data_IF_698232970528
#
_entry.id   IF_698232970528
#
_cell.length_a   1.000
_cell.length_b   1.000
_cell.length_c   1.000
_cell.angle_alpha   90.00
_cell.angle_beta   90.00
_cell.angle_gamma   90.00
#
_symmetry.space_group_name_H-M   'P 1'
#
loop_
_entity.id
_entity.type
_entity.pdbx_description
1 polymer ?
#
# COMPACT_ATOMS: atom_id res chain seq x y z
N UNK A 1 -27.13 36.83 -11.24
CA UNK A 1 -25.52 36.68 -11.57
C UNK A 1 -24.47 37.78 -10.97
N UNK A 2 -23.48 38.24 -10.85
CA UNK A 2 -22.28 39.00 -10.78
C UNK A 2 -21.63 39.56 -11.42
N UNK A 3 -21.37 40.63 -11.48
CA UNK A 3 -20.16 41.27 -12.10
C UNK A 3 -18.83 41.43 -11.21
N UNK A 4 -17.44 41.26 -11.83
CA UNK A 4 -16.50 41.18 -10.77
C UNK A 4 -16.74 42.43 -9.95
N UNK A 5 -16.87 43.38 -10.36
CA UNK A 5 -17.48 44.75 -9.45
C UNK A 5 -18.17 44.37 -8.16
N UNK A 6 -19.25 44.06 -8.82
CA UNK A 6 -20.71 43.76 -7.30
C UNK A 6 -19.96 42.70 -6.27
N UNK A 7 -19.13 41.62 -6.90
CA UNK A 7 -18.89 40.48 -6.28
C UNK A 7 -17.41 41.00 -5.22
N UNK A 8 -16.51 42.21 -5.71
CA UNK A 8 -15.72 42.56 -5.36
C UNK A 8 -16.57 43.41 -3.77
N UNK A 9 -17.33 44.49 -3.92
CA UNK A 9 -18.11 45.19 -3.18
C UNK A 9 -18.51 43.50 -2.25
N UNK A 10 -19.72 42.66 -2.45
CA UNK A 10 -20.11 42.05 -2.13
C UNK A 10 -19.07 41.20 -1.09
N UNK A 11 -17.96 40.72 -1.30
CA UNK A 11 -17.11 40.21 -0.35
C UNK A 11 -15.79 40.72 0.28
N UNK A 12 -15.84 42.49 0.01
CA UNK A 12 -15.02 43.28 0.46
C UNK A 12 -13.75 42.73 0.16
N UNK A 13 -13.33 42.07 -0.94
CA UNK A 13 -12.16 41.60 -1.70
C UNK A 13 -11.87 42.43 -2.95
N UNK A 14 -10.38 42.45 -2.96
CA UNK A 14 -10.14 43.19 -4.31
C UNK A 14 -10.53 43.18 -5.73
N UNK A 15 -10.67 43.48 -6.95
CA UNK A 15 -11.40 42.99 -7.86
C UNK A 15 -10.24 42.53 -8.72
N UNK A 16 -8.60 42.55 -8.14
CA UNK A 16 -7.98 41.79 -8.58
C UNK A 16 -7.78 40.30 -8.17
N UNK A 17 -7.86 40.36 -6.75
CA UNK A 17 -8.40 38.94 -5.90
C UNK A 17 -9.24 37.80 -6.74
N UNK A 18 -10.38 38.71 -7.09
CA UNK A 18 -11.62 38.20 -7.80
C UNK A 18 -11.14 37.69 -9.72
N UNK A 19 -10.24 38.35 -10.25
CA UNK A 19 -9.64 38.53 -11.63
C UNK A 19 -8.60 37.00 -11.15
N UNK A 20 -8.29 36.78 -10.15
CA UNK A 20 -6.73 35.77 -10.00
C UNK A 20 -7.68 34.46 -10.16
N UNK A 21 -9.00 34.98 -8.89
CA UNK A 21 -9.48 33.29 -9.08
C UNK A 21 -10.25 33.12 -9.90
N UNK A 22 -10.80 33.75 -10.95
CA UNK A 22 -11.22 33.32 -12.60
C UNK A 22 -10.56 32.54 -12.97
N UNK A 23 -9.18 33.47 -13.22
CA UNK A 23 -7.96 33.03 -14.12
C UNK A 23 -7.34 31.53 -12.94
N UNK A 24 -7.25 31.02 -12.05
CA UNK A 24 -7.15 29.88 -11.20
C UNK A 24 -7.84 28.65 -11.15
N UNK A 25 -9.39 29.01 -12.19
CA UNK A 25 -10.77 28.04 -12.34
C UNK A 25 -11.41 27.84 -10.87
N UNK A 26 -11.65 28.83 -10.05
CA UNK A 26 -11.72 28.63 -8.77
C UNK A 26 -13.66 29.21 -8.99
N UNK A 27 -14.27 29.19 -9.78
CA UNK A 27 -15.86 29.80 -10.68
C UNK A 27 -16.00 28.67 -11.79
N UNK A 28 -16.37 27.25 -11.58
CA UNK A 28 -16.40 26.56 -12.15
C UNK A 28 -17.85 26.51 -13.68
N UNK A 29 -18.53 27.53 -13.02
CA UNK A 29 -19.54 28.52 -13.73
C UNK A 29 -19.73 29.46 -14.25
N UNK A 30 -18.46 30.28 -13.91
CA UNK A 30 -18.14 31.37 -14.82
C UNK A 30 -17.67 31.30 -16.23
N UNK A 31 -18.50 32.42 -16.95
CA UNK A 31 -18.06 32.63 -18.25
C UNK A 31 -17.72 34.32 -18.80
N UNK A 32 -16.89 34.60 -19.84
CA UNK A 32 -16.63 35.45 -20.23
C UNK A 32 -18.10 36.05 -21.36
N UNK A 33 -19.23 36.78 -21.29
CA UNK A 33 -20.05 37.06 -21.74
C UNK A 33 -19.14 37.88 -23.86
N UNK A 34 -18.59 38.88 -23.19
CA UNK A 34 -17.65 39.99 -24.26
C UNK A 34 -16.52 40.48 -23.46
N UNK A 35 -15.52 40.82 -24.62
CA UNK A 35 -14.62 41.70 -24.07
C UNK A 35 -15.20 43.24 -23.37
N UNK A 36 -16.23 43.56 -23.51
CA UNK A 36 -17.09 44.60 -22.98
C UNK A 36 -17.97 44.47 -21.65
N UNK A 37 -18.29 43.43 -21.81
CA UNK A 37 -19.48 42.71 -20.56
C UNK A 37 -18.52 42.42 -19.98
N UNK A 38 -17.40 42.31 -19.89
CA UNK A 38 -17.01 40.77 -18.78
C UNK A 38 -17.14 39.92 -18.55
N UNK A 39 -16.88 39.60 -17.06
CA UNK A 39 -17.10 38.44 -16.42
C UNK A 39 -18.03 38.11 -16.03
N UNK A 40 -19.10 37.38 -16.23
CA UNK A 40 -20.57 37.02 -15.41
C UNK A 40 -19.92 35.54 -14.53
N UNK A 41 -20.31 35.87 -13.05
CA UNK A 41 -20.18 34.77 -12.38
C UNK A 41 -21.57 34.56 -11.89
N UNK A 42 -22.03 33.44 -11.63
CA UNK A 42 -23.46 32.34 -10.98
C UNK A 42 -23.43 32.67 -9.47
N UNK A 43 -24.78 32.85 -8.73
CA UNK A 43 -24.18 32.90 -7.32
C UNK A 43 -24.21 31.54 -6.90
N UNK A 44 -24.51 30.28 -7.42
CA UNK A 44 -23.92 29.03 -6.74
C UNK A 44 -22.57 28.94 -6.65
N UNK A 45 -21.55 29.09 -7.55
CA UNK A 45 -19.94 29.92 -7.26
C UNK A 45 -19.62 30.26 -5.79
N UNK A 46 -20.75 31.16 -5.60
CA UNK A 46 -20.27 32.25 -4.32
C UNK A 46 -21.08 31.39 -2.94
N UNK A 47 -21.79 30.59 -3.00
CA UNK A 47 -21.85 29.60 -1.66
C UNK A 47 -21.02 29.10 -1.07
N UNK A 48 -19.76 28.63 -1.88
CA UNK A 48 -18.59 28.08 -1.12
C UNK A 48 -17.63 29.47 -0.05
N UNK A 49 -17.94 30.62 -0.76
CA UNK A 49 -17.05 31.51 -0.25
C UNK A 49 -17.92 32.56 0.92
N UNK A 50 -19.11 32.80 0.75
CA UNK A 50 -19.82 33.55 1.79
C UNK A 50 -20.18 32.19 3.05
N UNK A 51 -19.16 30.98 3.87
CA UNK A 51 -19.43 30.03 4.29
C UNK A 51 -18.09 30.36 4.86
N UNK A 52 -17.15 31.02 5.14
CA UNK A 52 -15.38 31.40 5.74
C UNK A 52 -14.88 30.44 5.17
N UNK A 53 -15.09 29.43 4.44
CA UNK A 53 -14.22 28.18 4.30
C UNK A 53 -13.31 28.92 2.73
N UNK A 54 -12.27 29.74 3.29
CA UNK A 54 -11.06 30.27 2.24
C UNK A 54 -11.00 29.10 0.86
N UNK A 55 -11.18 29.35 -0.20
CA UNK A 55 -11.50 28.43 -1.09
C UNK A 55 -10.39 27.21 -1.47
N UNK A 56 -10.83 25.81 -1.11
CA UNK A 56 -10.17 24.95 -0.45
C UNK A 56 -9.17 24.43 -1.61
N UNK A 57 -8.48 24.01 -2.19
CA UNK A 57 -7.39 23.90 -3.30
C UNK A 57 -7.45 22.56 -3.40
N UNK A 58 -8.19 21.94 -4.87
CA UNK A 58 -8.44 21.14 -5.21
C UNK A 58 -7.70 19.72 -5.09
N UNK A 59 -5.89 19.73 -4.89
CA UNK A 59 -5.29 18.93 -4.29
C UNK A 59 -5.48 18.48 -2.82
N UNK A 60 -6.11 19.65 -1.91
CA UNK A 60 -6.82 19.03 -0.73
C UNK A 60 -7.60 18.03 -0.52
N UNK A 61 -8.35 18.14 -1.36
CA UNK A 61 -9.70 17.17 -1.59
C UNK A 61 -9.45 15.74 -2.09
N UNK A 62 -8.17 15.99 -2.97
CA UNK A 62 -8.02 14.56 -2.94
C UNK A 62 -6.76 14.02 -2.76
N UNK A 63 -6.11 14.28 -1.67
CA UNK A 63 -5.27 14.46 -0.49
C UNK A 63 -6.39 13.73 0.46
N UNK A 64 -7.63 14.44 0.81
CA UNK A 64 -7.91 13.80 2.03
C UNK A 64 -9.30 12.61 1.65
N UNK A 65 -9.56 12.31 0.22
CA UNK A 65 -10.45 10.98 -0.51
C UNK A 65 -8.64 9.78 -0.28
N UNK A 66 -7.44 10.26 -0.29
CA UNK A 66 -6.48 9.12 -0.52
C UNK A 66 -6.18 8.46 0.42
N UNK A 67 -6.29 9.80 1.44
CA UNK A 67 -6.38 9.12 3.22
C UNK A 67 -7.43 8.65 3.60
N UNK A 68 -8.68 9.04 3.27
CA UNK A 68 -10.00 8.11 3.48
C UNK A 68 -9.80 7.07 3.24
N UNK A 69 -9.28 6.62 1.96
CA UNK A 69 -8.78 5.08 1.14
C UNK A 69 -8.63 3.86 1.90
N UNK A 70 -7.06 4.77 2.37
CA UNK A 70 -6.39 3.86 3.19
C UNK A 70 -6.23 3.82 4.40
N UNK A 71 -7.22 4.58 5.31
CA UNK A 71 -7.98 4.32 6.66
C UNK A 71 -9.22 3.12 6.38
N UNK A 72 -9.66 2.89 5.52
CA UNK A 72 -10.81 2.17 5.00
C UNK A 72 -9.88 1.13 4.73
N UNK A 73 -9.44 0.74 4.05
CA UNK A 73 -8.13 -0.17 3.30
C UNK A 73 -7.90 -1.35 5.15
N UNK A 74 -7.27 -0.23 5.58
CA UNK A 74 -6.48 -0.99 6.88
C UNK A 74 -7.40 -1.44 7.84
N UNK A 75 -8.50 -0.95 8.18
CA UNK A 75 -9.83 -1.09 9.14
C UNK A 75 -10.23 -2.64 8.11
N UNK A 76 -10.55 -2.91 6.90
CA UNK A 76 -10.53 -3.68 6.46
C UNK A 76 -9.81 -4.83 6.35
N UNK A 77 -8.02 -4.93 6.35
CA UNK A 77 -7.56 -5.90 7.00
C UNK A 77 -7.34 -6.26 8.19
N UNK A 78 -7.82 -5.95 9.09
CA UNK A 78 -7.64 -6.13 10.56
C UNK A 78 -9.47 -6.24 10.77
N UNK A 79 -10.16 -6.33 10.08
CA UNK A 79 -11.16 -7.30 10.28
C UNK A 79 -11.17 -8.58 10.00
N UNK A 80 -10.95 -8.65 8.37
CA UNK A 80 -10.66 -9.57 7.78
C UNK A 80 -9.54 -10.83 8.78
N UNK A 81 -9.03 -9.98 9.18
CA UNK A 81 -7.87 -11.30 10.13
C UNK A 81 -8.34 -11.59 10.96
N UNK A 82 -8.91 -10.46 11.47
CA UNK A 82 -10.06 -10.90 12.75
C UNK A 82 -11.38 -12.08 12.36
N UNK A 83 -12.06 -12.31 11.85
CA UNK A 83 -13.04 -13.01 10.91
C UNK A 83 -12.58 -14.26 10.99
N UNK A 84 -10.88 -14.89 10.31
CA UNK A 84 -10.19 -15.87 10.22
C UNK A 84 -9.52 -16.67 11.17
N UNK A 85 -9.15 -16.04 11.97
CA UNK A 85 -8.14 -16.29 13.34
C UNK A 85 -9.39 -16.16 14.89
N UNK A 86 -10.62 -15.47 14.42
CA UNK A 86 -10.85 -14.99 15.98
C UNK A 86 -10.20 -14.16 16.61
N UNK A 87 -9.27 -13.51 16.38
CA UNK A 87 -8.39 -12.85 17.09
C UNK A 87 -7.70 -11.61 16.43
N UNK A 88 -7.22 -10.61 16.80
CA UNK A 88 -6.85 -9.28 16.87
C UNK A 88 -5.16 -9.58 16.22
N UNK A 89 -5.02 -8.83 14.93
CA UNK A 89 -3.69 -9.03 14.62
C UNK A 89 -2.73 -8.47 15.53
N UNK A 90 -1.37 -9.38 15.58
CA UNK A 90 -0.17 -7.95 16.29
C UNK A 90 0.04 -7.18 15.31
N UNK A 91 0.77 -6.04 16.01
CA UNK A 91 0.83 -4.79 15.00
C UNK A 91 2.04 -5.11 13.83
N UNK A 92 2.90 -6.16 14.67
CA UNK A 92 3.72 -6.42 13.05
C UNK A 92 3.31 -6.88 11.86
N UNK A 93 2.36 -8.08 12.31
CA UNK A 93 1.47 -8.75 11.06
C UNK A 93 0.49 -7.51 10.56
N UNK A 94 0.21 -6.43 11.24
CA UNK A 94 -0.72 -5.84 10.76
C UNK A 94 -0.48 -4.86 9.81
N UNK A 95 1.08 -3.97 9.91
CA UNK A 95 1.68 -3.50 9.04
C UNK A 95 2.14 -4.18 8.19
N UNK A 96 2.66 -5.75 8.38
CA UNK A 96 2.72 -6.73 6.80
C UNK A 96 1.63 -6.44 5.78
N UNK A 97 0.65 -6.78 6.41
CA UNK A 97 -0.88 -6.81 6.15
C UNK A 97 -1.37 -5.63 4.90
N UNK A 98 -0.97 -4.49 5.92
CA UNK A 98 -1.22 -3.33 4.99
C UNK A 98 -0.23 -3.29 3.90
N UNK A 99 0.70 -3.31 4.20
CA UNK A 99 1.88 -2.97 3.02
C UNK A 99 1.73 -3.81 1.81
N UNK A 100 1.44 -5.23 1.73
CA UNK A 100 1.19 -6.32 1.21
C UNK A 100 -0.19 -5.89 0.18
N UNK A 101 -1.24 -5.12 0.68
CA UNK A 101 -3.26 -4.69 0.23
C UNK A 101 -4.01 -5.63 0.49
N UNK A 102 -5.07 -5.14 0.69
CA UNK A 102 -5.77 -5.72 1.32
C UNK A 102 -6.54 -6.96 0.29
N UNK A 103 -6.20 -7.23 -1.22
CA UNK A 103 -6.32 -8.60 -1.88
C UNK A 103 -5.81 -9.40 -1.87
N UNK A 104 -4.59 -9.02 -1.25
CA UNK A 104 -3.66 -10.51 -1.22
C UNK A 104 -3.24 -10.84 0.14
N UNK A 105 -4.02 -10.17 1.78
CA UNK A 105 -4.21 -9.99 2.49
C UNK A 105 -5.73 -11.04 2.50
N UNK A 106 -6.13 -11.32 1.78
CA UNK A 106 -7.53 -12.06 1.76
C UNK A 106 -6.99 -13.37 0.99
N UNK A 107 -6.30 -13.28 0.11
CA UNK A 107 -5.61 -14.76 -0.77
C UNK A 107 -5.14 -15.51 0.34
N UNK A 108 -3.96 -15.06 0.90
CA UNK A 108 -3.50 -15.36 2.33
C UNK A 108 -4.69 -15.92 3.26
N UNK A 109 -5.15 -15.28 3.90
CA UNK A 109 -6.41 -15.74 4.90
C UNK A 109 -7.60 -17.04 4.00
N UNK A 110 -7.24 -16.77 2.72
CA UNK A 110 -8.31 -17.97 2.28
C UNK A 110 -7.34 -19.36 2.20
N UNK A 111 -6.19 -19.01 1.86
CA UNK A 111 -5.28 -20.13 1.90
C UNK A 111 -5.35 -20.94 3.63
N UNK A 112 -5.04 -20.14 4.39
CA UNK A 112 -5.17 -20.48 5.93
C UNK A 112 -6.32 -21.10 6.44
N UNK A 113 -7.81 -20.78 5.76
CA UNK A 113 -9.18 -20.93 6.11
C UNK A 113 -9.03 -22.25 5.38
N UNK A 114 -8.86 -22.76 4.00
CA UNK A 114 -8.47 -23.87 3.32
C UNK A 114 -7.43 -25.17 3.46
N UNK A 115 -6.58 -24.53 4.69
CA UNK A 115 -5.73 -25.77 5.00
C UNK A 115 -6.29 -26.82 5.87
N UNK A 116 -6.12 -28.18 5.19
CA UNK A 116 -6.76 -29.80 5.96
C UNK A 116 -6.23 -29.92 7.69
N UNK A 117 -5.92 -28.56 8.06
CA UNK A 117 -5.00 -28.80 9.67
C UNK A 117 -5.58 -27.24 10.33
N UNK A 118 -6.31 -27.14 11.30
CA UNK A 118 -6.59 -25.69 11.89
C UNK A 118 -4.66 -25.30 12.12
N UNK A 119 -4.76 -24.19 11.46
CA UNK A 119 -3.27 -23.62 11.55
C UNK A 119 -3.14 -22.80 13.11
N UNK A 120 -2.09 -23.36 13.72
CA UNK A 120 -1.86 -23.26 15.29
C UNK A 120 -1.19 -21.90 15.41
N UNK A 121 -0.46 -21.57 14.33
CA UNK A 121 0.27 -20.12 14.33
C UNK A 121 0.30 -19.16 13.09
N UNK A 122 -1.19 -18.20 13.19
CA UNK A 122 -1.65 -17.71 12.56
C UNK A 122 -0.40 -16.59 11.33
N UNK A 123 0.63 -16.16 12.30
CA UNK A 123 1.29 -15.23 12.38
C UNK A 123 2.58 -15.60 11.53
N UNK A 124 2.96 -16.99 12.28
CA UNK A 124 4.18 -17.40 11.03
C UNK A 124 3.96 -18.01 9.95
N UNK A 125 2.36 -18.02 9.70
CA UNK A 125 1.71 -18.70 8.52
C UNK A 125 1.90 -17.50 7.60
N UNK A 126 1.57 -16.62 7.73
CA UNK A 126 1.11 -15.28 7.20
C UNK A 126 2.87 -14.81 6.65
N UNK A 127 3.67 -14.54 7.72
CA UNK A 127 5.04 -14.42 7.28
C UNK A 127 5.36 -15.53 6.24
N UNK A 128 5.40 -16.68 6.21
CA UNK A 128 5.85 -17.54 5.54
C UNK A 128 4.91 -17.42 3.80
N UNK A 129 3.39 -17.75 4.08
CA UNK A 129 2.67 -17.04 2.89
C UNK A 129 3.03 -16.26 1.89
N UNK A 130 3.52 -15.01 2.48
CA UNK A 130 4.33 -13.83 2.06
C UNK A 130 5.72 -14.35 1.52
N UNK A 131 6.48 -14.39 1.88
CA UNK A 131 7.68 -15.05 1.81
C UNK A 131 8.21 -15.90 0.67
N UNK A 132 7.27 -17.07 0.40
CA UNK A 132 7.10 -18.42 -0.62
C UNK A 132 6.35 -17.95 -1.44
N UNK A 133 5.57 -16.85 -1.77
CA UNK A 133 4.42 -16.19 -2.81
C UNK A 133 3.11 -16.77 -2.77
N UNK A 134 2.72 -17.53 -1.59
CA UNK A 134 1.49 -18.56 -1.78
C UNK A 134 0.40 -18.10 -2.63
N UNK A 135 -0.09 -18.84 -3.61
CA UNK A 135 -1.49 -18.83 -4.63
C UNK A 135 -2.62 -19.36 -3.43
N UNK A 136 -4.00 -19.13 -4.08
CA UNK A 136 -5.11 -19.72 -3.49
C UNK A 136 -5.13 -21.10 -4.42
N UNK A 137 -4.65 -20.77 -5.42
CA UNK A 137 -4.69 -22.27 -6.45
C UNK A 137 -3.75 -23.29 -5.91
N UNK A 138 -2.44 -22.91 -5.14
CA UNK A 138 -1.20 -23.51 -5.40
C UNK A 138 -2.00 -24.71 -3.49
N UNK A 139 -2.01 -25.50 -3.63
CA UNK A 139 -2.77 -26.55 -2.20
C UNK A 139 -1.27 -26.13 -1.36
N UNK A 140 -1.39 -25.92 -0.22
CA UNK A 140 -0.16 -25.88 0.46
C UNK A 140 0.12 -27.25 0.74
N UNK A 141 1.46 -27.63 0.47
CA UNK A 141 1.87 -28.89 0.43
C UNK A 141 2.67 -29.15 2.33
N UNK A 142 2.43 -29.56 2.86
CA UNK A 142 3.11 -29.60 3.82
C UNK A 142 4.43 -30.49 3.38
N UNK A 143 5.57 -29.29 3.76
CA UNK A 143 6.86 -29.76 3.54
C UNK A 143 7.37 -30.48 4.66
N UNK A 144 7.54 -31.91 4.25
CA UNK A 144 8.47 -32.56 4.68
C UNK A 144 9.49 -32.19 5.78
N UNK A 145 10.04 -32.15 6.86
CA UNK A 145 10.80 -31.75 7.79
C UNK A 145 11.69 -32.57 7.25
N UNK A 146 12.74 -32.28 6.51
CA UNK A 146 14.12 -32.65 6.66
C UNK A 146 14.35 -33.19 8.07
N UNK A 147 14.14 -34.68 8.67
CA UNK A 147 14.61 -34.48 9.69
C UNK A 147 16.45 -34.62 9.28
N UNK A 148 17.31 -33.66 9.52
CA UNK A 148 18.28 -33.75 9.41
C UNK A 148 18.74 -34.95 10.43
N UNK A 149 19.59 -36.15 9.51
CA UNK A 149 19.56 -36.98 10.61
C UNK A 149 20.68 -36.55 11.25
N UNK A 150 21.09 -37.55 12.35
CA UNK A 150 21.48 -37.24 13.50
C UNK A 150 23.39 -37.33 13.18
N UNK A 151 24.31 -36.69 13.31
CA UNK A 151 25.60 -36.61 13.03
C UNK A 151 25.87 -38.49 12.73
N UNK A 152 25.39 -39.20 13.21
CA UNK A 152 25.87 -40.73 13.82
C UNK A 152 25.11 -41.58 12.87
N UNK A 153 23.87 -41.03 12.31
CA UNK A 153 23.00 -41.47 11.10
C UNK A 153 23.44 -41.44 9.25
N UNK A 154 24.52 -40.66 9.31
CA UNK A 154 25.08 -39.74 8.38
C UNK A 154 25.91 -41.09 7.37
N UNK A 155 25.27 -42.00 6.37
CA UNK A 155 26.04 -42.82 5.77
C UNK A 155 26.70 -42.02 4.29
N UNK A 156 28.05 -42.69 4.15
CA UNK A 156 28.61 -42.53 2.95
C UNK A 156 27.88 -42.15 1.87
N UNK A 157 26.70 -42.76 1.52
CA UNK A 157 25.83 -42.23 0.29
C UNK A 157 25.64 -40.86 0.47
N UNK A 158 25.29 -40.03 1.77
CA UNK A 158 24.46 -39.48 2.17
C UNK A 158 25.86 -38.22 1.91
N UNK A 159 27.21 -38.44 2.10
CA UNK A 159 27.97 -37.74 1.53
C UNK A 159 28.10 -37.10 0.13
N UNK A 160 28.16 -38.40 -0.75
CA UNK A 160 28.14 -38.20 -2.15
C UNK A 160 26.79 -37.49 -2.75
N UNK A 161 25.54 -37.64 -1.80
CA UNK A 161 24.49 -36.66 -2.61
C UNK A 161 25.25 -35.57 -2.12
N UNK A 162 25.50 -34.65 -0.85
CA UNK A 162 25.49 -33.63 -0.73
C UNK A 162 26.51 -33.24 -1.51
N UNK A 163 28.02 -33.53 -2.10
CA UNK A 163 28.85 -33.43 -2.68
C UNK A 163 28.53 -33.03 -4.05
N UNK A 164 27.31 -34.14 -4.75
CA UNK A 164 26.60 -33.57 -5.94
C UNK A 164 25.69 -32.34 -6.16
N UNK A 165 25.19 -31.53 -4.47
CA UNK A 165 24.26 -30.68 -4.91
C UNK A 165 25.03 -29.09 -4.53
N UNK A 166 26.74 -29.05 -4.12
CA UNK A 166 27.56 -28.38 -3.65
C UNK A 166 28.66 -28.08 -5.23
N UNK A 167 28.76 -28.96 -5.98
CA UNK A 167 28.84 -29.21 -7.15
C UNK A 167 28.91 -27.56 -8.24
N UNK A 168 27.60 -26.79 -8.19
CA UNK A 168 27.25 -25.37 -8.52
C UNK A 168 27.47 -24.47 -7.95
N UNK A 169 28.26 -24.39 -6.84
CA UNK A 169 28.50 -22.80 -6.46
C UNK A 169 29.53 -22.57 -5.25
N UNK A 170 30.50 -23.30 -5.31
CA UNK A 170 32.03 -23.30 -4.27
C UNK A 170 33.48 -23.83 -5.17
N UNK A 171 33.88 -21.81 -5.78
CA UNK A 171 35.06 -22.11 -5.70
C UNK A 171 35.58 -21.36 -4.78
N UNK A 172 36.32 -22.35 -3.82
CA UNK A 172 37.05 -21.94 -2.85
C UNK A 172 38.82 -20.81 -3.55
N UNK A 173 38.51 -19.59 -3.62
CA UNK A 173 40.01 -18.61 -3.32
C UNK A 173 40.46 -18.88 -1.95
N UNK A 174 41.30 -20.43 -1.91
CA UNK A 174 42.25 -20.76 -1.53
C UNK A 174 43.67 -19.40 -1.61
N UNK A 175 44.30 -18.49 -1.00
CA UNK A 175 45.46 -17.26 -1.48
C UNK A 175 46.44 -18.26 -1.09
N UNK A 176 47.19 -18.90 -2.00
CA UNK A 176 48.54 -19.69 -1.89
C UNK A 176 49.12 -18.87 -1.08
N UNK A 177 49.65 -18.57 0.11
CA UNK A 177 50.90 -18.41 0.85
C UNK A 177 52.08 -18.86 0.35
N UNK A 178 52.61 -18.49 -0.64
CA UNK A 178 54.32 -19.55 -0.72
C UNK A 178 55.03 -19.02 0.69
N UNK A 179 55.15 -20.04 1.52
CA UNK A 179 56.06 -19.78 2.51
C UNK A 179 58.07 -19.98 2.13
N UNK A 180 57.81 -19.98 1.33
CA UNK A 180 59.20 -20.52 0.36
C UNK A 180 60.38 -19.16 -0.42
N UNK A 181 60.04 -18.19 -0.18
CA UNK A 181 60.77 -17.24 -0.70
C UNK A 181 61.49 -16.42 0.35
N UNK A 182 62.43 -16.87 0.48
CA UNK A 182 63.39 -16.43 1.41
C UNK A 182 65.11 -16.02 0.45
#
# INVERSE_FOLDING_TARGET
>A
MYTVKELSLALQKHEETIKRWLRSGKFPNAFRSSDKEGWRIPESDLVHIKQGTGFVKEDSQQNQQVIRDEVEESELVKLAYEVVTLTSPTQEIFTLLSVVGIKRTLEILLIMQQSATKVKNPDGFIKKAIRENWSPTTVPVKLSKKQSKHIYDFNQLDYEAKANKEQHEYQPKIPFFNWLEE
#
